data_IF_503037008037
#
_entry.id   IF_503037008037
#
_cell.length_a   1.000
_cell.length_b   1.000
_cell.length_c   1.000
_cell.angle_alpha   90.00
_cell.angle_beta   90.00
_cell.angle_gamma   90.00
#
_symmetry.space_group_name_H-M   'P 1'
#
loop_
_entity.id
_entity.type
_entity.pdbx_description
1 polymer ?
#
# COMPACT_ATOMS: atom_id res chain seq x y z
N UNK A 1 -6.61 -7.90 22.42
CA UNK A 1 -7.01 -8.99 21.34
C UNK A 1 -8.38 -8.49 21.16
N UNK A 2 -9.30 -7.81 21.33
CA UNK A 2 -10.14 -7.40 20.15
C UNK A 2 -10.10 -5.53 19.87
N UNK A 3 -9.30 -5.39 20.42
CA UNK A 3 -8.86 -3.98 19.84
C UNK A 3 -8.52 -3.41 18.48
N UNK A 4 -6.96 -4.39 18.21
CA UNK A 4 -6.54 -4.57 17.04
C UNK A 4 -7.50 -4.42 15.69
N UNK A 5 -8.38 -5.12 15.81
CA UNK A 5 -9.10 -5.05 14.86
C UNK A 5 -10.81 -3.66 14.83
N UNK A 6 -10.83 -3.59 15.57
CA UNK A 6 -11.18 -2.12 16.09
C UNK A 6 -11.32 -0.87 14.95
N UNK A 7 -12.62 -1.01 13.47
CA UNK A 7 -12.21 0.12 12.79
C UNK A 7 -13.57 1.12 12.76
N UNK A 8 -13.42 2.28 12.52
CA UNK A 8 -14.50 3.22 13.20
C UNK A 8 -15.69 2.81 11.62
N UNK A 9 -17.09 3.57 11.91
CA UNK A 9 -17.75 3.50 10.52
C UNK A 9 -16.74 4.43 9.42
N UNK A 10 -16.27 3.70 8.07
CA UNK A 10 -15.82 4.56 7.24
C UNK A 10 -16.63 4.49 5.74
N UNK A 11 -15.95 5.22 4.63
CA UNK A 11 -16.23 5.23 3.41
C UNK A 11 -15.71 4.14 2.50
N UNK A 12 -16.06 3.20 1.85
CA UNK A 12 -15.25 2.83 1.12
C UNK A 12 -15.80 2.52 -0.61
N UNK A 13 -14.49 2.50 -1.51
CA UNK A 13 -15.07 3.00 -2.72
C UNK A 13 -14.19 1.56 -3.17
N UNK A 14 -15.33 0.93 -4.22
CA UNK A 14 -14.85 -0.09 -4.91
C UNK A 14 -14.75 0.04 -6.36
N UNK A 15 -14.09 -0.58 -6.93
CA UNK A 15 -13.76 -0.55 -8.67
C UNK A 15 -14.31 -1.59 -9.53
N UNK A 16 -15.43 -1.20 -10.08
CA UNK A 16 -16.29 -2.52 -11.75
C UNK A 16 -15.22 -2.55 -12.53
N UNK A 17 -14.71 -3.61 -13.08
CA UNK A 17 -14.29 -3.47 -14.58
C UNK A 17 -12.85 -3.46 -14.46
N UNK A 18 -11.98 -3.33 -13.12
CA UNK A 18 -10.41 -3.28 -13.25
C UNK A 18 -9.81 -4.27 -13.70
N UNK A 19 -8.58 -3.92 -14.92
CA UNK A 19 -8.19 -4.77 -15.78
C UNK A 19 -7.07 -6.17 -15.33
N UNK A 20 -6.86 -6.23 -13.95
CA UNK A 20 -6.46 -7.32 -13.65
C UNK A 20 -7.51 -8.64 -12.93
N UNK A 21 -7.51 -9.60 -13.23
CA UNK A 21 -7.88 -10.87 -12.89
C UNK A 21 -7.50 -11.88 -11.96
N UNK A 22 -7.89 -12.49 -11.27
CA UNK A 22 -7.39 -13.70 -10.52
C UNK A 22 -5.70 -13.16 -9.17
N UNK A 23 -6.12 -11.81 -8.62
CA UNK A 23 -5.36 -11.23 -7.74
C UNK A 23 -5.86 -11.30 -6.54
N UNK A 24 -5.09 -11.02 -5.81
CA UNK A 24 -5.62 -11.81 -4.35
C UNK A 24 -6.33 -10.66 -3.17
N UNK A 25 -5.84 -9.15 -3.46
CA UNK A 25 -6.92 -8.12 -3.17
C UNK A 25 -7.38 -7.32 -4.49
N UNK A 26 -8.86 -7.68 -3.36
CA UNK A 26 -9.74 -5.98 -4.28
C UNK A 26 -9.10 -4.72 -4.64
N UNK A 27 -9.40 -4.59 -5.89
CA UNK A 27 -9.14 -2.71 -5.85
C UNK A 27 -10.15 -1.97 -5.16
N UNK A 28 -9.72 -1.02 -4.06
CA UNK A 28 -10.53 -0.27 -3.02
C UNK A 28 -9.74 1.01 -2.67
N UNK A 29 -10.71 1.82 -2.17
CA UNK A 29 -10.07 2.78 -1.62
C UNK A 29 -11.00 3.34 -0.53
N UNK A 30 -10.50 3.21 1.31
CA UNK A 30 -11.02 3.52 1.88
C UNK A 30 -10.32 4.53 2.60
N UNK A 31 -11.71 5.59 3.43
CA UNK A 31 -11.48 6.92 3.94
C UNK A 31 -11.88 6.78 5.46
N UNK A 32 -10.97 6.84 6.42
CA UNK A 32 -11.05 7.01 7.58
C UNK A 32 -11.41 8.27 8.30
N UNK A 33 -12.30 8.49 9.47
CA UNK A 33 -12.15 9.73 10.67
C UNK A 33 -11.21 9.03 11.35
N UNK A 34 -9.98 9.79 11.47
CA UNK A 34 -8.97 9.57 11.59
C UNK A 34 -8.96 9.79 13.18
N UNK A 35 -9.59 11.23 13.86
CA UNK A 35 -9.43 10.91 15.31
C UNK A 35 -10.66 10.02 15.84
N UNK A 36 -11.33 9.44 15.29
CA UNK A 36 -12.21 8.46 15.71
C UNK A 36 -11.62 7.18 15.72
N UNK A 37 -10.83 6.90 14.86
CA UNK A 37 -10.12 5.46 14.13
C UNK A 37 -8.88 5.97 15.67
N UNK A 38 -7.99 7.12 15.57
CA UNK A 38 -6.90 6.59 17.02
C UNK A 38 -7.66 6.52 18.04
N UNK A 39 -9.33 6.98 18.29
CA UNK A 39 -9.47 7.07 19.67
C UNK A 39 -10.11 5.26 20.28
N UNK A 40 -10.55 4.63 19.11
CA UNK A 40 -11.11 3.20 19.40
C UNK A 40 -9.66 1.89 19.11
N UNK A 41 -8.55 2.34 18.39
CA UNK A 41 -7.13 1.71 18.02
C UNK A 41 -6.31 2.12 18.93
N UNK A 42 -5.25 1.68 19.46
CA UNK A 42 -4.28 1.91 19.60
C UNK A 42 -3.46 2.15 18.51
N UNK A 43 -3.36 0.75 18.01
CA UNK A 43 -2.30 0.26 16.67
C UNK A 43 -2.37 1.74 15.35
N UNK A 44 -3.65 2.08 15.87
CA UNK A 44 -4.13 3.05 13.98
C UNK A 44 -3.94 4.02 14.51
N UNK A 45 -3.60 4.37 16.11
CA UNK A 45 -3.14 5.74 16.59
C UNK A 45 -1.67 6.36 16.47
N UNK A 46 -0.59 4.84 16.35
CA UNK A 46 0.76 5.30 16.47
C UNK A 46 0.56 5.51 14.94
N UNK A 47 0.09 4.58 14.08
CA UNK A 47 0.34 4.44 12.97
C UNK A 47 -0.20 5.66 11.85
N UNK A 48 -0.93 6.12 12.23
CA UNK A 48 -1.64 7.79 11.84
C UNK A 48 -0.72 8.55 12.60
N UNK A 49 -0.33 8.88 13.63
CA UNK A 49 0.42 9.76 13.90
C UNK A 49 2.23 9.37 13.38
N UNK A 50 2.37 8.07 13.06
CA UNK A 50 4.00 8.14 12.74
C UNK A 50 3.56 8.75 10.98
N UNK A 51 2.08 8.15 10.46
CA UNK A 51 2.20 8.95 9.19
C UNK A 51 2.33 10.95 9.18
N UNK A 52 1.36 11.05 10.32
CA UNK A 52 1.85 12.86 10.05
C UNK A 52 3.31 12.94 10.16
N UNK A 53 3.72 12.52 10.97
CA UNK A 53 5.45 13.22 10.65
C UNK A 53 5.82 12.42 9.24
N UNK A 54 6.16 11.35 8.98
CA UNK A 54 6.03 10.87 7.91
C UNK A 54 6.35 11.70 6.44
N UNK A 55 5.16 11.84 6.40
CA UNK A 55 4.40 13.14 5.33
C UNK A 55 5.14 14.84 5.20
N UNK A 56 5.62 15.06 6.64
CA UNK A 56 6.70 15.85 7.35
C UNK A 56 7.74 15.82 6.58
N UNK A 57 8.63 14.90 7.21
CA UNK A 57 10.06 14.26 7.15
C UNK A 57 10.65 14.14 5.00
N UNK A 58 9.73 13.17 5.03
CA UNK A 58 9.61 12.56 3.14
C UNK A 58 10.80 11.78 3.16
N UNK A 59 11.33 10.98 3.65
CA UNK A 59 12.26 10.07 3.94
C UNK A 59 12.41 9.37 2.70
N UNK A 60 13.74 9.97 1.82
CA UNK A 60 13.99 8.97 0.67
C UNK A 60 14.00 7.62 0.93
N UNK A 61 15.21 6.91 1.98
CA UNK A 61 15.05 5.85 2.03
C UNK A 61 14.45 4.99 3.28
N UNK A 62 13.38 4.59 3.05
CA UNK A 62 12.63 4.68 4.29
C UNK A 62 11.80 3.12 5.15
N UNK A 63 13.20 2.51 6.11
CA UNK A 63 13.01 0.69 6.72
C UNK A 63 11.24 0.43 6.58
N UNK A 64 10.49 1.82 7.36
CA UNK A 64 9.13 1.53 7.24
C UNK A 64 8.30 2.43 7.39
N UNK A 65 7.06 2.21 5.86
CA UNK A 65 6.24 2.94 5.72
C UNK A 65 5.02 3.00 6.85
N UNK A 66 3.94 3.59 7.41
CA UNK A 66 2.73 3.73 7.72
C UNK A 66 1.91 3.27 7.70
N UNK A 67 0.88 2.01 7.44
CA UNK A 67 0.64 1.38 7.15
C UNK A 67 -1.11 1.00 7.02
N UNK A 68 -2.52 1.49 6.98
CA UNK A 68 -3.45 0.67 7.31
C UNK A 68 -4.25 0.42 6.30
N UNK A 69 -5.47 -0.60 6.21
CA UNK A 69 -5.48 -1.30 7.38
C UNK A 69 -4.69 -2.06 8.30
N UNK A 70 -4.69 -2.67 9.53
CA UNK A 70 -3.68 -3.54 9.55
C UNK A 70 -3.50 -5.09 9.04
N UNK A 71 -2.41 -5.15 8.57
CA UNK A 71 -2.34 -6.64 8.01
C UNK A 71 -1.65 -7.82 8.99
N UNK A 72 -2.03 -8.98 9.30
CA UNK A 72 -1.75 -9.96 10.09
C UNK A 72 -0.94 -10.53 9.28
N UNK A 73 -0.03 -9.99 8.67
CA UNK A 73 1.12 -11.15 7.81
C UNK A 73 2.74 -9.54 7.62
N UNK A 74 3.75 -10.42 7.31
CA UNK A 74 5.02 -9.41 7.45
C UNK A 74 4.46 -8.50 6.05
N UNK A 75 5.23 -7.71 5.89
CA UNK A 75 5.76 -6.52 4.57
C UNK A 75 6.90 -7.23 3.95
N UNK A 76 6.91 -7.75 2.75
CA UNK A 76 7.95 -7.98 1.89
C UNK A 76 8.95 -7.11 1.52
N UNK A 77 8.37 -5.75 0.64
CA UNK A 77 8.78 -4.76 0.26
C UNK A 77 8.28 -3.81 0.03
N UNK A 78 9.13 -2.66 -0.24
CA UNK A 78 8.73 -1.17 -0.57
C UNK A 78 9.43 -0.35 -1.75
N UNK A 79 8.87 -1.05 -3.24
CA UNK A 79 9.02 -0.41 -4.30
C UNK A 79 8.45 0.47 -4.36
N UNK A 80 8.86 1.81 -5.58
CA UNK A 80 8.88 2.58 -6.08
C UNK A 80 7.85 4.05 -5.07
N UNK A 81 8.60 4.29 -4.32
CA UNK A 81 7.96 5.13 -3.34
C UNK A 81 7.83 6.59 -3.96
N UNK A 82 6.49 7.29 -3.47
CA UNK A 82 6.44 8.54 -4.16
C UNK A 82 5.24 9.21 -3.28
N UNK A 83 5.80 10.42 -3.06
CA UNK A 83 4.74 11.14 -2.17
C UNK A 83 3.72 12.09 -3.31
N UNK A 84 2.80 11.96 -2.48
CA UNK A 84 1.52 12.59 -3.64
C UNK A 84 0.77 13.45 -2.41
N UNK A 85 1.00 14.72 -3.39
CA UNK A 85 -0.10 15.77 -2.73
C UNK A 85 -1.13 16.18 -4.03
N UNK A 86 -2.56 16.07 -2.89
CA UNK A 86 -3.81 15.64 -3.80
C UNK A 86 -4.29 16.84 -3.46
N UNK A 87 -5.75 17.32 -3.70
CA UNK A 87 -6.59 18.52 -3.97
C UNK A 87 -6.42 19.62 -2.36
N UNK A 88 -6.38 18.05 -1.14
CA UNK A 88 -6.65 18.66 0.02
C UNK A 88 -5.86 18.07 1.22
N UNK A 89 -4.43 17.30 0.59
CA UNK A 89 -3.89 16.72 1.79
C UNK A 89 -2.77 16.17 0.47
N UNK A 90 -1.69 15.26 1.93
CA UNK A 90 -0.96 14.59 0.91
C UNK A 90 -0.77 12.94 1.58
N UNK A 91 0.01 12.38 0.57
CA UNK A 91 0.19 10.71 1.06
C UNK A 91 1.55 10.68 0.33
N UNK A 92 1.80 8.98 0.64
CA UNK A 92 2.91 8.18 0.28
C UNK A 92 2.29 6.81 -0.33
N UNK A 93 2.54 6.93 -1.70
CA UNK A 93 2.48 5.47 -2.85
C UNK A 93 3.87 4.70 -2.76
N UNK A 94 3.69 3.25 -2.95
CA UNK A 94 4.70 2.69 -3.09
C UNK A 94 3.70 0.99 -3.24
N UNK A 95 4.66 0.23 -3.91
CA UNK A 95 4.43 -0.62 -4.06
C UNK A 95 5.11 -2.06 -2.97
N UNK A 96 4.10 -2.58 -3.04
CA UNK A 96 4.13 -3.79 -1.88
C UNK A 96 4.18 -5.26 -1.94
N UNK A 97 3.83 -6.17 -1.02
CA UNK A 97 3.64 -7.23 -1.30
C UNK A 97 3.62 -8.10 0.51
N UNK A 98 2.68 -8.89 0.69
CA UNK A 98 2.80 -9.08 2.57
C UNK A 98 2.57 -10.58 2.20
N UNK A 99 3.12 -11.18 3.22
CA UNK A 99 3.04 -12.90 3.66
C UNK A 99 3.45 -13.15 4.87
N UNK A 100 2.53 -14.54 5.42
CA UNK A 100 3.04 -15.19 6.68
C UNK A 100 4.17 -16.22 6.75
N UNK A 101 4.87 -16.29 5.34
CA UNK A 101 5.91 -17.20 5.18
C UNK A 101 6.44 -16.60 3.98
N UNK A 102 7.81 -17.06 3.88
CA UNK A 102 8.26 -16.47 2.36
C UNK A 102 7.19 -17.25 1.13
N UNK A 103 7.15 -16.30 0.56
CA UNK A 103 6.94 -16.77 -1.04
C UNK A 103 7.12 -15.68 -2.31
N UNK A 104 7.31 -16.32 -3.01
CA UNK A 104 7.67 -15.19 -4.04
C UNK A 104 6.91 -13.89 -4.44
N UNK A 105 7.88 -12.77 -5.09
CA UNK A 105 7.06 -11.62 -5.15
C UNK A 105 6.80 -11.76 -6.43
N UNK A 106 5.21 -11.73 -6.83
CA UNK A 106 4.44 -12.27 -7.96
C UNK A 106 3.18 -10.88 -8.22
N UNK A 107 3.04 -11.27 -9.53
CA UNK A 107 1.77 -10.24 -9.74
C UNK A 107 0.04 -10.88 -9.47
N UNK A 108 -0.03 -11.74 -9.04
CA UNK A 108 -1.10 -11.77 -8.10
C UNK A 108 -0.90 -11.51 -6.78
N UNK A 109 -0.15 -11.17 -5.94
CA UNK A 109 0.03 -10.94 -4.70
C UNK A 109 0.39 -9.07 -4.48
N UNK A 110 0.86 -8.73 -5.09
CA UNK A 110 1.61 -7.39 -5.53
C UNK A 110 -0.03 -6.76 -5.60
N UNK A 111 0.76 -5.67 -4.95
CA UNK A 111 -0.42 -4.24 -5.22
C UNK A 111 0.42 -2.66 -4.97
N UNK A 112 -0.71 -1.79 -5.76
CA UNK A 112 0.58 -0.35 -5.26
C UNK A 112 -1.15 -0.15 -4.16
N UNK A 113 -0.27 0.73 -3.26
CA UNK A 113 -0.81 1.61 -2.06
C UNK A 113 -0.46 3.10 -1.69
N UNK A 114 -1.57 3.61 -1.50
CA UNK A 114 -1.66 4.42 -0.93
C UNK A 114 -2.15 5.07 0.47
N UNK A 115 -1.06 5.67 1.25
CA UNK A 115 -1.45 6.22 2.37
C UNK A 115 -1.73 7.78 2.97
N UNK A 116 -2.20 8.74 2.77
CA UNK A 116 -2.35 9.56 3.19
C UNK A 116 -3.95 10.51 4.10
N UNK A 117 -3.43 11.32 4.19
CA UNK A 117 -3.97 12.10 5.45
C UNK A 117 -4.23 13.58 4.56
N UNK A 118 -5.57 13.86 4.79
CA UNK A 118 -6.04 15.24 5.20
C UNK A 118 -5.58 16.17 5.40
N UNK A 119 -5.17 17.58 5.22
CA UNK A 119 -4.13 18.81 5.49
C UNK A 119 -5.12 19.56 6.47
N UNK A 120 -6.40 19.04 7.15
CA UNK A 120 -7.10 19.04 8.67
C UNK A 120 -7.30 18.24 9.51
N UNK A 121 -6.29 17.06 9.14
CA UNK A 121 -6.09 15.97 9.83
C UNK A 121 -7.31 15.09 10.04
N UNK A 122 -8.41 15.75 9.34
CA UNK A 122 -9.56 14.86 10.00
C UNK A 122 -9.60 13.36 9.31
N UNK A 123 -9.63 13.15 7.88
CA UNK A 123 -9.65 11.87 7.32
C UNK A 123 -8.25 11.38 7.07
N UNK A 124 -8.19 9.80 7.40
CA UNK A 124 -7.10 9.06 6.51
C UNK A 124 -7.50 8.51 5.88
N UNK A 125 -7.01 8.17 4.01
CA UNK A 125 -6.78 7.63 2.97
C UNK A 125 -5.68 6.91 2.73
N UNK A 126 -6.68 4.84 3.09
CA UNK A 126 -5.80 4.18 2.22
C UNK A 126 -6.15 3.61 0.93
N UNK A 127 -5.45 3.50 0.11
CA UNK A 127 -5.81 2.99 -1.16
C UNK A 127 -5.17 1.71 -1.55
N UNK A 128 -5.44 0.53 -2.15
CA UNK A 128 -5.26 -0.53 -2.27
C UNK A 128 -5.24 -1.25 -3.99
N UNK A 129 -4.54 -1.45 -4.37
CA UNK A 129 -5.00 -1.52 -6.11
C UNK A 129 -3.50 -2.39 -6.66
N UNK A 130 -4.41 -3.83 -7.26
CA UNK A 130 -3.73 -4.74 -7.38
C UNK A 130 -2.69 -3.99 -8.73
N UNK A 131 -1.62 -4.61 -8.79
CA UNK A 131 -0.47 -3.75 -9.92
C UNK A 131 0.50 -5.34 -10.56
N UNK A 132 0.45 -5.58 -11.78
CA UNK A 132 1.28 -6.41 -12.16
C UNK A 132 2.26 -5.89 -13.18
N UNK A 133 3.70 -5.99 -13.31
CA UNK A 133 4.80 -5.88 -13.92
C UNK A 133 5.11 -6.91 -14.86
N UNK A 134 5.68 -7.26 -15.94
CA UNK A 134 6.00 -8.26 -17.08
C UNK A 134 7.21 -9.13 -16.73
N UNK A 135 7.92 -8.40 -15.88
CA UNK A 135 9.35 -9.09 -15.41
C UNK A 135 8.88 -10.03 -14.05
N UNK A 136 7.33 -9.73 -13.58
CA UNK A 136 7.40 -10.39 -11.92
C UNK A 136 6.69 -12.13 -12.58
N UNK A 137 7.31 -12.68 -11.74
CA UNK A 137 6.69 -14.08 -12.02
C UNK A 137 5.10 -14.22 -11.78
N UNK A 138 4.71 -15.49 -12.01
CA UNK A 138 3.28 -16.22 -11.84
C UNK A 138 3.78 -16.94 -10.46
N UNK A 139 2.90 -16.90 -9.43
CA UNK A 139 3.81 -17.80 -8.01
C UNK A 139 4.08 -18.68 -8.69
N UNK A 140 3.26 -19.95 -8.67
CA UNK A 140 3.46 -21.28 -9.31
C UNK A 140 4.73 -21.93 -10.09
N UNK A 141 5.16 -20.40 -10.61
CA UNK A 141 6.39 -21.20 -11.62
C UNK A 141 7.89 -20.81 -10.97
N UNK A 142 7.61 -20.41 -9.86
CA UNK A 142 8.72 -20.02 -8.64
C UNK A 142 9.47 -21.42 -8.15
N UNK A 143 10.39 -22.35 -8.41
CA UNK A 143 10.78 -23.17 -7.93
C UNK A 143 11.43 -22.53 -5.85
N UNK A 144 10.68 -23.12 -4.80
CA UNK A 144 10.60 -22.79 -3.47
C UNK A 144 11.52 -23.90 -2.99
N UNK A 145 12.85 -24.26 -3.39
CA UNK A 145 13.96 -24.81 -2.58
C UNK A 145 14.46 -24.69 -1.19
N UNK A 146 15.56 -25.55 -0.80
CA UNK A 146 15.85 -24.88 0.23
C UNK A 146 16.38 -23.51 -0.09
N UNK A 147 17.54 -23.32 -1.19
CA UNK A 147 17.93 -22.64 -1.60
C UNK A 147 17.18 -21.06 -1.50
N UNK A 148 16.11 -21.17 -1.62
CA UNK A 148 15.09 -20.09 -1.87
C UNK A 148 14.77 -19.40 -0.72
N UNK A 149 14.43 -20.27 -0.03
CA UNK A 149 14.09 -20.31 1.93
C UNK A 149 15.28 -19.95 2.65
N UNK A 150 16.49 -20.03 2.33
CA UNK A 150 17.88 -19.53 2.74
C UNK A 150 17.94 -18.52 2.50
N UNK A 151 17.80 -18.17 1.02
CA UNK A 151 18.61 -16.62 0.86
C UNK A 151 16.86 -15.72 0.63
N UNK A 152 15.92 -16.24 1.20
CA UNK A 152 14.58 -15.21 0.89
C UNK A 152 14.79 -13.76 0.97
N UNK A 153 15.63 -13.48 2.14
CA UNK A 153 15.20 -12.06 2.06
C UNK A 153 16.32 -11.03 1.32
N UNK A 154 17.75 -12.01 0.27
CA UNK A 154 18.16 -11.41 -0.31
C UNK A 154 17.38 -11.49 -1.51
N UNK A 155 16.71 -12.11 -2.07
CA UNK A 155 16.31 -12.67 -3.19
C UNK A 155 14.64 -11.07 -3.13
N UNK A 156 14.20 -11.15 -2.36
CA UNK A 156 13.09 -9.57 -1.96
C UNK A 156 13.68 -8.75 -2.37
N UNK A 157 15.17 -8.20 -1.94
CA UNK A 157 15.63 -7.04 -1.71
C UNK A 157 16.10 -7.26 -3.81
N UNK A 158 16.41 -8.06 -4.31
CA UNK A 158 16.72 -8.05 -5.55
C UNK A 158 15.67 -7.75 -6.42
N UNK A 159 14.55 -7.93 -6.41
CA UNK A 159 13.40 -7.68 -6.87
C UNK A 159 12.72 -6.29 -6.39
N UNK A 160 13.28 -5.72 -5.05
CA UNK A 160 12.91 -4.41 -5.29
C UNK A 160 13.57 -3.43 -5.58
N UNK A 161 14.84 -4.10 -5.92
CA UNK A 161 16.26 -3.06 -6.59
C UNK A 161 15.70 -2.94 -8.04
N UNK A 162 15.21 -4.27 -8.47
CA UNK A 162 14.39 -4.50 -9.78
C UNK A 162 13.78 -3.71 -10.12
N UNK A 163 12.22 -3.58 -9.42
CA UNK A 163 10.95 -3.13 -9.54
C UNK A 163 11.46 -1.30 -9.53
N UNK A 164 12.35 -0.66 -8.99
CA UNK A 164 12.70 0.64 -8.59
C UNK A 164 13.06 1.22 -10.03
N UNK A 165 14.07 0.11 -10.60
CA UNK A 165 14.27 1.15 -12.28
C UNK A 165 13.21 0.51 -13.00
N UNK A 166 11.99 0.08 -12.99
CA UNK A 166 11.43 0.25 -13.38
C UNK A 166 9.97 1.42 -13.89
N UNK A 167 9.63 1.46 -15.24
CA UNK A 167 9.35 3.04 -15.64
C UNK A 167 7.62 2.32 -15.02
N UNK A 168 7.07 3.63 -14.37
CA UNK A 168 5.84 3.21 -14.12
C UNK A 168 4.76 3.46 -15.29
N UNK A 169 4.99 3.44 -16.43
CA UNK A 169 4.31 3.01 -17.68
C UNK A 169 3.96 1.86 -18.04
N UNK A 170 5.05 0.94 -17.66
CA UNK A 170 5.11 -0.51 -17.70
C UNK A 170 4.56 -1.63 -17.02
N UNK A 171 4.18 -0.75 -15.79
CA UNK A 171 2.95 -1.83 -14.53
C UNK A 171 1.36 -1.35 -15.69
N UNK A 172 0.87 -2.62 -14.79
CA UNK A 172 -0.70 -2.52 -15.14
C UNK A 172 -1.73 -2.65 -14.21
N UNK A 173 -2.23 -1.76 -13.87
CA UNK A 173 -2.70 -0.88 -14.58
C UNK A 173 -1.19 0.16 -14.25
N UNK A 174 -1.01 1.36 -15.05
CA UNK A 174 0.46 2.35 -15.57
C UNK A 174 0.42 2.85 -14.22
N UNK A 175 1.31 3.12 -13.47
CA UNK A 175 1.43 3.83 -12.16
C UNK A 175 0.39 5.43 -12.40
N UNK A 176 0.86 5.96 -13.36
CA UNK A 176 0.66 7.42 -13.62
C UNK A 176 -0.91 7.77 -14.10
N UNK A 177 -1.76 6.32 -13.90
CA UNK A 177 -3.25 6.45 -14.00
C UNK A 177 -3.67 6.24 -12.58
N UNK A 178 -3.12 5.70 -11.45
CA UNK A 178 -3.09 5.60 -10.87
C UNK A 178 -2.78 6.46 -9.66
N UNK A 179 -1.42 7.03 -9.92
CA UNK A 179 -1.27 8.53 -9.32
C UNK A 179 -2.25 10.09 -9.54
N UNK A 180 -2.59 9.73 -10.58
CA UNK A 180 -3.64 10.82 -11.24
C UNK A 180 -4.66 10.71 -10.46
N UNK A 181 -5.19 9.42 -10.19
CA UNK A 181 -6.48 8.88 -9.84
C UNK A 181 -6.10 9.81 -7.84
N UNK A 182 -5.22 9.56 -7.71
CA UNK A 182 -4.53 9.73 -5.62
C UNK A 182 -4.94 11.27 -6.03
N UNK A 183 -4.05 12.07 -6.84
CA UNK A 183 -4.04 13.44 -7.22
C UNK A 183 -5.41 14.10 -6.97
N UNK A 184 -6.24 13.85 -7.56
CA UNK A 184 -7.34 14.21 -7.71
C UNK A 184 -8.31 14.13 -6.82
N UNK A 185 -8.06 13.44 -5.65
CA UNK A 185 -9.18 12.88 -4.34
C UNK A 185 -9.03 14.30 -3.92
N UNK A 186 -10.26 14.88 -3.39
CA UNK A 186 -10.61 15.86 -2.59
C UNK A 186 -11.84 15.47 -1.45
N UNK A 187 -11.30 15.31 -0.18
CA UNK A 187 -12.27 14.15 0.74
C UNK A 187 -12.61 15.88 1.80
N UNK A 188 -13.85 15.95 1.50
CA UNK A 188 -14.64 16.63 2.39
C UNK A 188 -15.69 15.83 3.11
N UNK A 189 -15.79 16.70 4.45
CA UNK A 189 -16.76 15.99 5.28
C UNK A 189 -18.28 16.42 4.99
N UNK A 190 -19.09 15.55 4.88
CA UNK A 190 -20.60 15.58 5.26
C UNK A 190 -21.57 16.33 6.15
N UNK A 191 -21.29 17.82 6.32
CA UNK A 191 -21.96 18.57 7.03
C UNK A 191 -23.35 18.05 8.16
#
# INVERSE_FOLDING_TARGET
AIEQWNTPEYYQFTFSGYPLADVFHSPRIMVFPAEVYKAINSDARNIITQLEQFLVDKPADAEYIPFLPIFNAGQFMRAQVEYIDFQNGSGVRFLTQYGQAAWPINNQDMFYTFQGLTNDRQYYISAIFPVSHPNLPHPDSVTMDDDFYDNFMDYVDGVEEELNTQLGKDFSPPLLVLDDMMRSLSVVGGN
#
